data_IF_042675520839
#
_entry.id   IF_042675520839
#
_cell.length_a   1.000
_cell.length_b   1.000
_cell.length_c   1.000
_cell.angle_alpha   90.00
_cell.angle_beta   90.00
_cell.angle_gamma   90.00
#
_symmetry.space_group_name_H-M   'P 1'
#
loop_
_entity.id
_entity.type
_entity.pdbx_description
1 polymer ?
#
# COMPACT_ATOMS: atom_id res chain seq x y z
N UNK A 1 -27.51 -17.91 -27.56
CA UNK A 1 -27.48 -16.60 -27.86
C UNK A 1 -25.58 -16.04 -27.40
N UNK A 2 -24.78 -15.32 -27.87
CA UNK A 2 -24.16 -14.94 -27.10
C UNK A 2 -24.87 -13.71 -26.42
N UNK A 3 -24.20 -13.13 -24.96
CA UNK A 3 -24.40 -12.22 -24.02
C UNK A 3 -23.80 -10.60 -24.84
N UNK A 4 -24.73 -9.94 -24.91
CA UNK A 4 -24.64 -8.28 -25.23
C UNK A 4 -23.59 -7.89 -24.32
N UNK A 5 -22.73 -6.51 -24.25
CA UNK A 5 -22.46 -6.14 -23.32
C UNK A 5 -23.60 -5.41 -23.03
N UNK A 6 -24.67 -4.96 -23.31
CA UNK A 6 -25.85 -4.45 -22.30
C UNK A 6 -26.03 -5.68 -21.42
N UNK A 7 -26.03 -6.96 -21.67
CA UNK A 7 -26.60 -8.10 -20.31
C UNK A 7 -25.86 -8.17 -19.08
N UNK A 8 -24.34 -7.75 -19.93
CA UNK A 8 -23.54 -8.06 -18.66
C UNK A 8 -23.15 -6.64 -17.74
N UNK A 9 -23.76 -5.52 -18.22
CA UNK A 9 -24.22 -4.16 -17.23
C UNK A 9 -25.49 -4.44 -16.63
N UNK A 10 -25.88 -4.93 -17.37
CA UNK A 10 -27.48 -5.41 -16.32
C UNK A 10 -27.77 -6.30 -15.81
N UNK A 11 -26.90 -7.20 -14.91
CA UNK A 11 -26.14 -8.43 -14.39
C UNK A 11 -25.16 -7.47 -13.40
N UNK A 12 -24.61 -6.66 -13.79
CA UNK A 12 -23.31 -5.97 -12.75
C UNK A 12 -24.67 -4.80 -11.93
N UNK A 13 -25.47 -4.37 -12.66
CA UNK A 13 -26.29 -3.41 -11.66
C UNK A 13 -27.21 -4.77 -10.68
N UNK A 14 -27.20 -5.67 -10.64
CA UNK A 14 -28.42 -6.85 -9.97
C UNK A 14 -27.47 -7.03 -8.67
N UNK A 15 -25.74 -7.20 -8.91
CA UNK A 15 -25.08 -7.67 -7.86
C UNK A 15 -25.37 -7.31 -6.87
N UNK A 16 -25.52 -7.62 -5.42
CA UNK A 16 -25.72 -7.12 -4.30
C UNK A 16 -24.29 -6.76 -4.01
N UNK A 17 -23.78 -5.35 -2.87
CA UNK A 17 -22.63 -5.46 -2.94
C UNK A 17 -23.04 -4.62 -1.53
N UNK A 18 -21.93 -5.29 -0.71
CA UNK A 18 -21.16 -4.48 0.96
C UNK A 18 -20.49 -3.65 0.58
N UNK A 19 -20.42 -2.67 1.36
CA UNK A 19 -19.59 -1.24 1.35
C UNK A 19 -18.33 -1.51 2.31
N UNK A 20 -17.00 -1.46 1.96
CA UNK A 20 -16.03 -1.87 3.12
C UNK A 20 -14.58 -1.24 2.50
N UNK A 21 -13.72 -1.52 3.02
CA UNK A 21 -11.99 -1.11 2.08
C UNK A 21 -11.38 -2.41 2.35
N UNK A 22 -10.33 -2.11 1.54
CA UNK A 22 -9.07 -3.14 1.04
C UNK A 22 -7.93 -2.24 1.83
N UNK A 23 -7.82 -3.05 3.45
CA UNK A 23 -6.95 -2.31 4.18
C UNK A 23 -5.63 -3.20 4.82
N UNK A 24 -4.80 -2.32 5.07
CA UNK A 24 -2.93 -3.66 5.47
C UNK A 24 -3.10 -5.30 5.46
N UNK A 25 -4.03 -5.32 6.78
CA UNK A 25 -4.44 -6.58 6.71
C UNK A 25 -4.74 -7.28 5.44
N UNK A 26 -6.14 -6.39 5.03
CA UNK A 26 -6.45 -7.64 3.37
C UNK A 26 -5.17 -8.06 2.48
N UNK A 27 -4.11 -6.68 2.67
CA UNK A 27 -2.89 -6.65 1.89
C UNK A 27 -2.25 -8.09 1.98
N UNK A 28 -1.92 -7.99 3.59
CA UNK A 28 -0.86 -8.81 4.39
C UNK A 28 -1.91 -10.27 3.91
N UNK A 29 -2.88 -10.29 4.34
CA UNK A 29 -3.05 -11.83 4.59
C UNK A 29 -3.58 -12.40 2.99
N UNK A 30 -4.09 -11.39 2.02
CA UNK A 30 -4.73 -12.20 0.87
C UNK A 30 -3.71 -11.93 -0.21
N UNK A 31 -3.07 -10.74 -0.20
CA UNK A 31 -2.21 -10.08 -1.46
C UNK A 31 -0.67 -10.80 -1.86
N UNK A 32 -0.55 -11.17 -2.49
CA UNK A 32 1.15 -11.60 -3.13
C UNK A 32 2.17 -9.72 -2.56
N UNK A 33 3.02 -9.92 -1.19
CA UNK A 33 3.77 -8.85 -1.20
C UNK A 33 5.01 -8.81 -1.75
N UNK A 34 5.59 -8.39 -1.55
CA UNK A 34 7.31 -7.73 -2.35
C UNK A 34 8.06 -6.74 -1.62
N UNK A 35 9.02 -7.12 -1.76
CA UNK A 35 10.58 -5.63 -1.84
C UNK A 35 10.55 -5.07 -2.45
N UNK A 36 9.84 -3.98 -2.68
CA UNK A 36 10.48 -3.18 -3.76
C UNK A 36 12.26 -3.05 -4.08
N UNK A 37 12.20 -2.92 -5.56
CA UNK A 37 13.86 -2.49 -6.12
C UNK A 37 14.08 -1.28 -6.18
N UNK A 38 15.23 -0.91 -5.44
CA UNK A 38 14.97 0.56 -4.76
C UNK A 38 15.82 1.38 -6.20
N UNK A 39 15.69 2.57 -6.29
CA UNK A 39 15.74 3.08 -7.47
C UNK A 39 14.77 3.10 -8.63
N UNK A 40 14.23 2.03 -8.41
CA UNK A 40 13.58 1.62 -9.68
C UNK A 40 11.88 1.44 -9.68
N UNK A 41 11.29 1.29 -10.63
CA UNK A 41 9.51 1.17 -10.39
C UNK A 41 9.56 -0.43 -10.35
N UNK A 42 8.95 -0.94 -9.20
CA UNK A 42 8.39 -2.47 -8.75
C UNK A 42 7.59 -2.25 -7.55
N UNK A 43 6.88 -3.68 -8.08
CA UNK A 43 5.42 -4.20 -7.15
C UNK A 43 5.25 -4.23 -5.74
N UNK A 44 5.11 -3.97 -4.94
CA UNK A 44 5.17 -3.60 -3.39
C UNK A 44 3.65 -4.84 -3.53
N UNK A 45 2.99 -4.50 -3.79
CA UNK A 45 1.60 -5.25 -3.30
C UNK A 45 0.87 -5.89 -5.07
N UNK A 46 0.26 -7.11 -5.21
CA UNK A 46 -0.62 -7.17 -5.86
C UNK A 46 -2.00 -8.39 -5.15
N UNK A 47 -2.77 -7.54 -4.85
CA UNK A 47 -4.39 -8.29 -4.93
C UNK A 47 -5.03 -8.74 -5.63
N UNK A 48 -5.33 -9.54 -5.97
CA UNK A 48 -5.84 -10.81 -6.70
C UNK A 48 -7.90 -10.62 -6.06
N UNK A 49 -8.47 -10.23 -6.96
CA UNK A 49 -10.08 -10.44 -6.34
C UNK A 49 -10.82 -11.52 -6.68
N UNK A 50 -11.40 -12.12 -6.35
CA UNK A 50 -12.19 -13.25 -6.70
C UNK A 50 -13.59 -13.06 -6.92
N UNK A 51 -14.31 -11.96 -6.21
CA UNK A 51 -15.54 -11.59 -7.29
C UNK A 51 -15.48 -9.76 -7.27
N UNK A 52 -16.73 -9.53 -7.83
CA UNK A 52 -16.70 -8.04 -8.48
C UNK A 52 -16.20 -7.19 -7.50
N UNK A 53 -15.13 -5.91 -7.54
CA UNK A 53 -14.69 -5.23 -6.83
C UNK A 53 -15.60 -3.46 -7.42
N UNK A 54 -16.04 -3.10 -6.73
CA UNK A 54 -16.03 -0.98 -7.48
C UNK A 54 -15.53 -0.12 -6.44
N UNK A 55 -14.06 0.00 -7.29
CA UNK A 55 -13.69 1.10 -5.92
C UNK A 55 -14.12 2.70 -5.96
N UNK A 56 -14.38 2.72 -4.35
CA UNK A 56 -15.09 4.22 -4.81
C UNK A 56 -14.61 5.43 -4.74
N UNK A 57 -14.90 6.67 -5.66
CA UNK A 57 -14.05 7.42 -6.01
C UNK A 57 -14.66 8.91 -5.36
N UNK A 58 -13.72 10.12 -5.16
CA UNK A 58 -14.23 11.24 -5.02
C UNK A 58 -13.91 11.22 -3.38
N UNK A 59 -13.89 12.54 -3.04
CA UNK A 59 -13.78 13.34 -1.57
C UNK A 59 -14.27 12.04 -0.59
N UNK A 60 -15.25 11.88 -0.84
CA UNK A 60 -16.38 11.12 0.66
C UNK A 60 -16.35 9.86 0.71
N UNK A 61 -15.24 9.17 -0.40
CA UNK A 61 -14.77 8.13 -0.27
C UNK A 61 -13.32 8.13 -0.46
N UNK A 62 -12.11 8.71 0.79
CA UNK A 62 -10.89 8.88 1.46
C UNK A 62 -10.52 7.78 0.97
N UNK A 63 -8.86 7.39 -0.26
CA UNK A 63 -8.45 6.66 0.18
C UNK A 63 -7.25 6.88 1.06
N UNK A 64 -6.50 6.23 1.92
CA UNK A 64 -5.71 6.30 2.84
C UNK A 64 -4.16 5.79 2.70
N UNK A 65 -3.08 6.20 3.30
CA UNK A 65 -2.06 6.06 2.41
C UNK A 65 -0.50 6.91 3.44
N UNK A 66 0.33 5.84 3.87
CA UNK A 66 1.42 6.15 4.41
C UNK A 66 2.18 4.79 4.51
N UNK A 67 3.13 4.98 3.69
CA UNK A 67 4.62 4.02 3.29
C UNK A 67 5.52 4.32 3.97
N UNK A 68 6.14 2.88 4.94
CA UNK A 68 7.71 3.66 5.36
C UNK A 68 8.60 3.53 4.34
N UNK A 69 9.62 3.66 4.43
CA UNK A 69 11.10 3.04 4.42
C UNK A 69 11.57 1.96 5.79
N UNK A 70 11.94 0.76 4.92
CA UNK A 70 12.21 -0.26 5.94
C UNK A 70 14.55 -0.19 6.13
N UNK A 71 15.03 0.16 7.55
CA UNK A 71 15.99 -0.65 7.83
C UNK A 71 16.37 -1.23 8.79
N UNK A 72 17.00 -1.93 8.97
CA UNK A 72 17.83 -2.88 10.09
C UNK A 72 19.38 -2.23 10.42
N UNK A 73 18.92 -2.72 11.94
CA UNK A 73 20.76 -2.51 12.64
C UNK A 73 20.98 -3.64 13.63
N UNK A 74 21.63 -3.90 14.07
CA UNK A 74 21.93 -4.53 15.39
C UNK A 74 22.37 -3.71 16.90
N UNK A 75 21.55 -3.98 18.00
CA UNK A 75 22.01 -3.08 19.00
C UNK A 75 23.42 -3.99 19.88
N UNK A 76 23.50 -3.14 20.71
CA UNK A 76 24.72 -3.43 20.86
C UNK A 76 25.06 -4.57 21.93
N UNK A 77 26.13 -4.80 22.40
CA UNK A 77 26.60 -6.16 23.45
C UNK A 77 26.01 -5.87 24.75
N UNK A 78 25.32 -4.65 25.24
CA UNK A 78 24.75 -4.34 26.52
C UNK A 78 23.55 -3.70 26.69
N UNK A 79 22.55 -4.83 27.33
CA UNK A 79 21.30 -4.61 27.65
C UNK A 79 20.91 -3.50 28.80
N UNK A 80 19.96 -2.24 28.16
CA UNK A 80 19.66 -1.18 28.60
C UNK A 80 20.44 -0.31 28.76
N UNK A 81 20.96 0.33 27.68
CA UNK A 81 21.37 1.73 27.10
C UNK A 81 21.10 2.07 26.04
N UNK A 82 20.61 2.92 25.90
CA UNK A 82 19.89 4.12 24.61
C UNK A 82 21.26 3.99 23.97
N UNK A 83 20.69 3.63 22.28
CA UNK A 83 21.43 3.32 21.26
C UNK A 83 21.02 3.91 20.53
N UNK A 84 22.13 5.39 19.95
CA UNK A 84 21.04 6.16 18.45
C UNK A 84 21.75 5.54 17.33
N UNK A 85 20.89 5.08 16.66
CA UNK A 85 20.61 4.52 15.05
C UNK A 85 20.75 5.75 14.00
N UNK A 86 21.53 6.13 13.26
CA UNK A 86 21.60 6.84 12.20
C UNK A 86 20.52 6.60 10.78
N UNK A 87 19.74 6.73 9.96
CA UNK A 87 18.80 6.60 9.28
C UNK A 87 19.52 6.92 7.88
N UNK A 88 19.15 6.08 6.53
CA UNK A 88 19.92 6.09 5.87
C UNK A 88 19.27 7.22 4.56
N UNK A 89 18.44 7.51 5.12
CA UNK A 89 17.38 8.59 4.39
C UNK A 89 16.38 9.24 5.40
N UNK A 90 16.32 10.74 4.82
CA UNK A 90 15.10 11.79 5.33
C UNK A 90 14.43 11.35 6.41
N UNK A 91 14.07 11.72 7.26
CA UNK A 91 12.94 11.28 8.36
C UNK A 91 11.92 12.14 8.54
N UNK A 92 10.57 12.33 8.28
CA UNK A 92 10.10 12.84 8.28
C UNK A 92 8.72 12.70 9.40
N UNK A 93 7.82 13.58 10.24
CA UNK A 93 6.84 13.57 10.60
C UNK A 93 5.82 12.93 9.98
N UNK A 94 4.54 12.37 10.08
CA UNK A 94 3.45 12.08 9.56
C UNK A 94 2.19 12.21 10.18
N UNK A 95 1.48 13.23 9.89
CA UNK A 95 0.32 13.74 10.19
C UNK A 95 -0.62 12.32 10.86
N UNK A 96 -0.68 11.46 9.78
CA UNK A 96 -1.90 10.32 9.76
C UNK A 96 -1.56 8.84 10.32
N UNK A 97 -0.11 8.64 10.53
CA UNK A 97 0.26 7.26 11.47
C UNK A 97 1.54 7.86 12.35
N UNK A 98 2.18 6.91 12.95
CA UNK A 98 3.37 7.38 13.51
C UNK A 98 4.55 7.18 12.70
N UNK A 99 5.09 8.35 13.07
CA UNK A 99 6.70 8.29 12.24
C UNK A 99 7.80 7.36 12.22
N UNK A 100 8.02 6.60 13.37
CA UNK A 100 8.91 5.52 12.97
C UNK A 100 8.33 4.70 14.17
N UNK A 101 7.96 3.63 13.82
CA UNK A 101 7.91 1.88 14.57
C UNK A 101 9.00 1.15 14.44
N UNK A 102 9.68 0.49 15.98
CA UNK A 102 10.58 -0.17 16.00
C UNK A 102 10.04 -1.23 16.56
N UNK A 103 10.70 -2.47 16.08
CA UNK A 103 10.58 -4.23 16.72
C UNK A 103 12.35 -4.30 17.01
N UNK A 104 12.35 -4.90 18.13
CA UNK A 104 13.38 -5.63 18.84
C UNK A 104 13.30 -6.88 18.81
N UNK A 105 14.19 -7.75 18.11
CA UNK A 105 14.10 -9.59 18.01
C UNK A 105 12.74 -9.71 17.79
N UNK A 106 11.94 -9.19 16.90
CA UNK A 106 10.89 -9.43 16.26
C UNK A 106 10.02 -8.62 17.34
N UNK A 107 10.19 -8.51 18.80
CA UNK A 107 9.21 -7.69 19.51
C UNK A 107 8.50 -6.44 19.03
N UNK A 108 7.53 -6.28 19.22
CA UNK A 108 6.67 -4.75 18.87
C UNK A 108 7.17 -3.85 20.10
N UNK A 109 8.38 -2.81 19.81
CA UNK A 109 9.26 -1.97 20.74
C UNK A 109 7.51 -0.80 21.01
N UNK A 110 7.74 -0.46 19.89
CA UNK A 110 6.43 1.51 19.95
C UNK A 110 7.34 1.95 19.20
N UNK A 111 7.31 2.74 19.21
CA UNK A 111 8.04 4.45 18.81
C UNK A 111 9.45 4.46 19.56
N UNK A 112 10.56 5.25 18.61
CA UNK A 112 11.46 5.53 19.60
C UNK A 112 11.98 6.30 20.41
N UNK A 113 12.21 5.99 21.34
CA UNK A 113 12.41 6.80 22.45
C UNK A 113 13.29 8.45 22.33
N UNK A 114 13.71 8.72 21.50
CA UNK A 114 13.75 10.39 21.01
C UNK A 114 14.17 10.13 19.66
N UNK A 115 13.04 10.72 18.34
CA UNK A 115 13.65 11.27 17.72
C UNK A 115 14.07 12.56 16.91
N UNK A 116 15.28 12.24 16.15
CA UNK A 116 15.79 13.10 15.58
C UNK A 116 15.63 13.81 14.21
N UNK A 117 14.65 14.33 14.11
CA UNK A 117 14.45 14.79 12.30
C UNK A 117 15.46 15.27 11.84
N UNK A 118 16.22 16.43 12.27
CA UNK A 118 16.99 17.46 11.69
C UNK A 118 18.58 16.68 11.66
N UNK A 119 19.00 15.23 12.10
CA UNK A 119 19.89 14.82 11.36
C UNK A 119 19.71 12.98 11.14
N UNK A 120 18.14 13.00 10.91
CA UNK A 120 17.85 11.82 10.23
C UNK A 120 18.07 10.44 11.49
N UNK A 121 18.07 10.94 13.10
CA UNK A 121 18.33 9.22 13.74
C UNK A 121 16.95 9.51 15.25
N UNK A 122 17.39 7.94 15.15
CA UNK A 122 16.35 8.09 16.38
C UNK A 122 17.46 6.83 17.55
N UNK A 123 16.78 7.47 18.76
CA UNK A 123 17.51 6.86 20.20
C UNK A 123 16.56 5.40 20.64
N UNK A 124 17.07 4.47 20.54
CA UNK A 124 16.18 3.17 21.02
C UNK A 124 17.05 2.42 22.21
N UNK A 125 16.22 2.06 23.41
CA UNK A 125 16.99 1.43 24.30
C UNK A 125 16.46 -0.37 24.61
N UNK A 126 17.17 -0.99 23.81
CA UNK A 126 17.47 -2.30 23.73
C UNK A 126 17.40 -3.03 25.47
N UNK A 127 16.40 -3.63 25.65
CA UNK A 127 16.81 -4.26 27.25
C UNK A 127 17.44 -5.85 27.07
N UNK A 128 17.78 -6.47 25.99
CA UNK A 128 18.48 -7.32 25.53
C UNK A 128 19.79 -7.14 25.20
N UNK A 129 20.73 -7.94 24.46
CA UNK A 129 21.76 -7.67 23.42
C UNK A 129 21.96 -8.46 22.45
N UNK A 130 22.49 -7.72 21.16
CA UNK A 130 23.33 -7.96 19.99
C UNK A 130 21.76 -8.51 19.57
N UNK A 131 20.69 -7.74 19.51
CA UNK A 131 19.58 -7.96 19.03
C UNK A 131 19.27 -7.25 17.44
N UNK A 132 18.57 -7.67 16.72
CA UNK A 132 18.01 -6.83 15.40
C UNK A 132 17.02 -6.14 15.51
N UNK A 133 17.43 -4.46 15.61
CA UNK A 133 16.18 -3.21 15.23
C UNK A 133 16.17 -3.02 14.00
N UNK A 134 14.83 -3.04 13.84
CA UNK A 134 13.88 -3.36 12.93
C UNK A 134 13.37 -1.64 12.59
N UNK A 135 13.59 -1.04 11.58
CA UNK A 135 12.59 0.33 11.61
C UNK A 135 12.39 0.59 10.63
N UNK A 136 10.71 0.75 10.92
CA UNK A 136 9.86 1.50 9.94
C UNK A 136 9.36 2.65 10.42
N UNK A 137 10.03 3.71 8.89
CA UNK A 137 9.73 5.25 9.47
C UNK A 137 9.14 5.79 8.46
N UNK A 138 8.66 6.68 8.49
CA UNK A 138 8.00 7.88 7.30
C UNK A 138 9.47 8.82 6.37
N UNK A 139 9.52 8.42 5.25
CA UNK A 139 10.73 9.03 4.36
C UNK A 139 10.05 9.78 3.79
N UNK A 140 11.29 11.06 4.08
CA UNK A 140 10.81 12.36 3.39
C UNK A 140 11.72 12.70 1.88
N UNK A 141 12.16 11.49 1.57
CA UNK A 141 13.10 11.25 0.30
C UNK A 141 12.01 11.11 -1.18
N UNK A 142 12.23 11.89 -2.53
CA UNK A 142 11.31 11.43 -2.92
C UNK A 142 11.06 10.49 -3.85
N UNK A 143 9.78 9.93 -3.83
CA UNK A 143 9.56 8.84 -4.13
C UNK A 143 8.50 8.49 -5.39
N UNK A 144 7.57 8.07 -6.02
CA UNK A 144 6.20 7.79 -5.91
C UNK A 144 5.74 6.58 -5.76
N UNK A 145 4.25 6.60 -5.14
CA UNK A 145 2.75 5.82 -5.34
C UNK A 145 2.33 5.20 -6.39
N UNK A 146 2.22 4.25 -6.99
CA UNK A 146 1.10 4.46 -8.14
C UNK A 146 -0.03 3.16 -7.49
N UNK A 147 -1.27 3.32 -7.57
CA UNK A 147 -1.63 2.21 -7.67
C UNK A 147 -2.99 1.69 -9.33
N UNK A 148 -2.43 0.64 -9.46
CA UNK A 148 -3.03 -0.36 -10.86
C UNK A 148 -4.41 -1.03 -10.51
N UNK A 149 -5.24 -1.64 -11.46
CA UNK A 149 -5.96 -1.99 -11.92
C UNK A 149 -5.76 -3.15 -13.46
N UNK A 150 -5.34 -4.56 -12.90
CA UNK A 150 -4.45 -5.34 -13.64
C UNK A 150 -5.56 -6.57 -14.38
N UNK A 151 -5.33 -7.14 -15.19
CA UNK A 151 -5.85 -8.58 -15.98
C UNK A 151 -4.58 -9.47 -15.58
N UNK A 152 -4.54 -10.39 -15.73
CA UNK A 152 -3.53 -11.34 -15.68
C UNK A 152 -3.04 -11.79 -16.75
N UNK A 153 -2.85 -10.96 -18.21
CA UNK A 153 -2.25 -10.85 -19.34
C UNK A 153 -1.38 -9.51 -18.84
N UNK A 154 0.04 -10.22 -20.02
CA UNK A 154 1.22 -9.12 -20.21
C UNK A 154 0.99 -8.27 -21.17
N UNK A 155 -0.27 -7.97 -21.91
CA UNK A 155 -0.67 -6.60 -22.69
C UNK A 155 -0.65 -6.01 -22.16
N UNK A 156 -0.44 -4.64 -23.13
CA UNK A 156 -0.45 -3.12 -22.76
C UNK A 156 -1.82 -3.01 -21.86
N UNK A 157 -2.98 -3.72 -22.85
CA UNK A 157 -4.08 -3.25 -22.65
C UNK A 157 -5.02 -4.32 -21.22
N UNK A 158 -3.62 -4.65 -20.26
CA UNK A 158 -3.77 -4.94 -19.22
C UNK A 158 -3.88 -4.80 -18.06
N UNK A 159 -3.44 -3.19 -18.01
CA UNK A 159 -3.27 -2.85 -16.95
C UNK A 159 -3.65 -1.21 -17.03
N UNK A 160 -4.05 -0.37 -15.73
CA UNK A 160 -4.70 0.83 -16.44
C UNK A 160 -4.25 1.45 -14.78
N UNK A 161 -3.29 2.71 -14.68
CA UNK A 161 -3.46 3.68 -13.10
C UNK A 161 -4.63 3.79 -13.15
N UNK A 162 -5.02 4.26 -11.28
CA UNK A 162 -5.64 4.27 -10.83
C UNK A 162 -5.28 5.94 -10.04
N UNK A 163 -4.19 5.73 -9.71
CA UNK A 163 -3.88 6.96 -8.61
C UNK A 163 -2.07 6.84 -8.95
N UNK A 164 -1.14 7.94 -8.85
CA UNK A 164 -0.07 8.15 -9.23
C UNK A 164 0.25 9.78 -8.25
N UNK A 165 1.05 9.71 -7.48
CA UNK A 165 1.06 10.21 -6.24
C UNK A 165 2.82 10.53 -5.82
N UNK A 166 3.63 11.77 -5.37
CA UNK A 166 4.56 11.64 -4.89
C UNK A 166 3.95 11.03 -3.61
N UNK A 167 5.31 10.29 -2.97
CA UNK A 167 4.78 9.52 -1.78
C UNK A 167 5.34 10.48 -0.62
N UNK A 168 6.30 11.33 -1.32
CA UNK A 168 6.66 12.65 0.02
C UNK A 168 5.66 13.38 0.62
N UNK A 169 5.24 13.81 -0.29
CA UNK A 169 4.02 14.62 -0.28
C UNK A 169 2.92 14.25 0.77
N UNK A 170 2.20 12.43 0.16
CA UNK A 170 1.51 12.35 0.14
C UNK A 170 1.59 11.37 1.96
N UNK A 171 2.87 11.43 2.54
CA UNK A 171 3.21 11.18 3.82
C UNK A 171 2.75 12.48 4.37
N UNK A 172 3.45 13.47 4.57
CA UNK A 172 3.12 14.70 4.74
C UNK A 172 2.04 15.59 5.16
N UNK A 173 1.03 15.04 4.06
CA UNK A 173 -0.05 15.51 3.99
C UNK A 173 -1.34 14.95 4.83
N UNK A 174 -1.84 16.26 6.18
CA UNK A 174 -3.26 15.82 6.48
C UNK A 174 -4.22 15.11 6.11
N UNK A 175 -4.49 13.83 6.10
CA UNK A 175 -5.42 13.39 5.12
C UNK A 175 -6.84 13.26 5.46
N UNK A 176 -7.03 14.19 6.94
CA UNK A 176 -8.34 14.31 7.92
C UNK A 176 -8.49 15.38 6.60
N UNK A 177 -7.68 16.48 6.44
CA UNK A 177 -8.42 18.08 6.02
C UNK A 177 -8.12 17.72 4.52
N UNK A 178 -6.98 16.93 4.14
CA UNK A 178 -6.70 17.44 2.56
C UNK A 178 -6.70 15.59 1.95
N UNK A 179 -7.91 14.86 1.68
CA UNK A 179 -8.05 13.14 1.93
C UNK A 179 -7.49 13.10 0.35
N UNK A 180 -6.91 12.18 0.52
CA UNK A 180 -6.64 11.31 -0.86
C UNK A 180 -7.29 10.75 -1.89
N UNK A 181 -7.54 10.70 -2.61
CA UNK A 181 -9.09 10.16 -3.47
C UNK A 181 -8.54 9.48 -5.01
N UNK A 182 -9.78 8.30 -5.42
CA UNK A 182 -9.63 8.01 -6.69
C UNK A 182 -10.45 8.91 -7.54
N UNK A 183 -9.62 9.23 -8.48
CA UNK A 183 -10.76 10.20 -9.81
C UNK A 183 -10.49 9.02 -11.42
N UNK A 184 -12.16 8.50 -10.76
CA UNK A 184 -12.50 7.50 -11.43
C UNK A 184 -13.45 8.42 -12.71
N UNK A 185 -13.24 8.95 -13.49
CA UNK A 185 -14.22 9.69 -14.79
C UNK A 185 -13.83 9.05 -15.75
N UNK A 186 -12.84 8.36 -16.18
CA UNK A 186 -12.54 8.57 -17.48
C UNK A 186 -13.79 7.40 -18.41
N UNK A 187 -14.02 6.67 -17.43
CA UNK A 187 -15.32 5.73 -18.01
C UNK A 187 -15.99 5.27 -17.39
N UNK A 188 -17.66 4.71 -17.35
CA UNK A 188 -18.38 3.99 -16.54
C UNK A 188 -18.09 2.88 -15.71
N UNK A 189 -17.14 1.76 -16.88
CA UNK A 189 -15.76 0.97 -16.26
C UNK A 189 -14.67 0.56 -15.35
N UNK A 190 -14.44 2.35 -15.71
CA UNK A 190 -12.89 2.33 -14.62
C UNK A 190 -13.09 1.86 -13.43
N UNK A 191 -14.34 2.37 -12.79
CA UNK A 191 -14.00 1.56 -10.79
C UNK A 191 -14.38 0.41 -10.86
N UNK A 192 -14.37 -0.55 -11.85
CA UNK A 192 -14.48 -1.72 -11.43
C UNK A 192 -13.61 -2.94 -10.88
N UNK A 193 -13.37 -3.97 -11.04
CA UNK A 193 -12.97 -5.31 -11.28
C UNK A 193 -13.35 -6.30 -11.38
N UNK A 194 -13.48 -7.14 -12.00
CA UNK A 194 -14.19 -8.25 -12.09
C UNK A 194 -12.87 -9.41 -11.70
N UNK A 195 -14.13 -10.91 -11.12
CA UNK A 195 -12.76 -11.85 -11.11
C UNK A 195 -11.73 -12.22 -11.95
N UNK A 196 -10.81 -12.58 -11.19
CA UNK A 196 -9.65 -12.76 -11.88
C UNK A 196 -8.72 -11.63 -12.03
N UNK A 197 -9.18 -9.98 -12.18
CA UNK A 197 -8.68 -9.21 -12.26
C UNK A 197 -8.00 -8.77 -10.81
N UNK A 198 -6.80 -7.95 -10.40
CA UNK A 198 -5.53 -7.45 -9.60
C UNK A 198 -5.35 -6.34 -9.32
N UNK A 199 -5.25 -5.53 -8.13
CA UNK A 199 -5.34 -4.37 -7.67
C UNK A 199 -3.44 -4.23 -7.62
N UNK A 200 -3.02 -3.67 -8.01
CA UNK A 200 -1.17 -3.71 -7.81
C UNK A 200 -0.72 -2.39 -7.35
N UNK A 201 -0.38 -2.34 -6.27
CA UNK A 201 0.78 -0.92 -6.00
C UNK A 201 1.98 -1.31 -5.92
N UNK A 202 2.58 -0.28 -7.17
CA UNK A 202 3.91 -0.02 -7.69
C UNK A 202 4.40 1.51 -6.65
N UNK A 203 5.70 1.05 -6.20
CA UNK A 203 6.78 2.10 -5.53
C UNK A 203 7.64 2.36 -6.47
N UNK A 204 8.38 3.38 -6.45
CA UNK A 204 9.51 4.22 -7.20
C UNK A 204 10.13 4.61 -6.34
N UNK A 205 11.21 4.13 -5.19
CA UNK A 205 11.56 4.64 -4.01
C UNK A 205 13.66 4.41 -3.83
N UNK A 206 14.22 5.78 -3.95
CA UNK A 206 15.35 5.23 -3.39
C UNK A 206 15.72 4.46 -2.12
N UNK A 207 15.04 3.80 -1.04
CA UNK A 207 14.76 3.15 0.03
C UNK A 207 13.76 2.31 -0.17
N UNK A 208 14.22 1.03 0.46
CA UNK A 208 13.36 -0.05 0.89
C UNK A 208 12.02 0.40 1.37
N UNK A 209 10.95 -0.90 0.76
CA UNK A 209 9.66 -0.53 1.15
C UNK A 209 9.21 -2.09 1.36
N UNK A 210 8.91 -2.43 2.91
CA UNK A 210 8.91 -4.24 3.22
C UNK A 210 7.42 -3.97 4.17
N UNK A 211 6.92 -5.54 4.14
CA UNK A 211 5.47 -5.78 4.04
C UNK A 211 6.08 -6.98 5.61
N UNK A 212 7.14 -7.08 5.58
CA UNK A 212 8.04 -8.42 6.62
C UNK A 212 9.38 -8.41 6.65
N UNK A 213 10.13 -8.90 7.60
CA UNK A 213 11.49 -8.52 8.19
C UNK A 213 12.33 -9.71 7.27
N UNK A 214 13.77 -9.44 6.52
CA UNK A 214 14.22 -10.13 5.97
C UNK A 214 15.04 -11.57 6.65
N UNK A 215 14.89 -11.38 8.64
CA UNK A 215 15.33 -12.17 9.51
C UNK A 215 14.12 -12.89 9.44
N UNK A 216 12.65 -13.06 9.37
CA UNK A 216 11.50 -14.17 9.87
C UNK A 216 11.50 -13.91 11.01
N UNK A 217 11.95 -12.65 11.98
CA UNK A 217 11.70 -12.89 13.21
C UNK A 217 10.65 -12.28 13.37
N UNK A 218 9.69 -11.59 12.65
CA UNK A 218 8.37 -11.05 12.93
C UNK A 218 7.76 -10.23 12.50
N UNK A 219 8.61 -8.76 12.33
CA UNK A 219 8.75 -7.69 12.70
C UNK A 219 7.50 -7.07 11.25
N UNK A 220 6.75 -6.12 11.18
CA UNK A 220 6.25 -5.36 10.31
C UNK A 220 5.52 -3.99 10.51
N UNK A 221 5.50 -3.57 9.25
CA UNK A 221 5.17 -1.79 9.11
C UNK A 221 3.86 -1.78 9.44
N UNK A 222 3.25 -1.80 11.22
CA UNK A 222 2.72 -1.15 11.71
C UNK A 222 2.00 0.12 11.72
N UNK A 223 3.02 0.93 11.19
CA UNK A 223 2.98 2.40 10.67
C UNK A 223 2.45 2.94 9.03
N UNK A 224 2.39 1.54 8.60
CA UNK A 224 1.75 1.72 7.10
C UNK A 224 0.52 2.11 7.27
N UNK A 225 0.02 2.63 6.10
CA UNK A 225 -1.70 2.69 6.23
C UNK A 225 -1.73 2.46 4.43
N UNK A 226 -2.31 1.91 4.01
CA UNK A 226 -3.00 1.49 2.55
C UNK A 226 -4.16 0.84 2.47
N UNK A 227 -5.18 1.97 2.29
CA UNK A 227 -6.51 1.64 2.60
C UNK A 227 -7.34 2.01 1.55
N UNK A 228 -7.86 1.21 0.67
CA UNK A 228 -8.29 1.46 -0.77
C UNK A 228 -10.36 1.02 -0.41
N UNK A 229 -10.96 2.31 -0.65
CA UNK A 229 -12.52 2.00 -0.34
C UNK A 229 -13.08 1.13 -1.79
N UNK A 230 -14.29 0.33 -1.11
CA UNK A 230 -14.75 -0.36 -2.24
C UNK A 230 -15.77 -0.77 -1.75
N UNK A 231 -16.80 -1.16 -2.81
CA UNK A 231 -17.99 -2.11 -2.62
C UNK A 231 -17.58 -3.47 -3.35
N UNK A 232 -18.01 -4.25 -2.53
CA UNK A 232 -17.58 -5.93 -2.77
C UNK A 232 -18.60 -6.36 -3.04
N UNK A 233 -18.63 -7.43 -4.40
CA UNK A 233 -20.11 -8.01 -5.18
C UNK A 233 -20.45 -9.21 -4.53
N UNK A 234 -21.43 -9.34 -3.73
CA UNK A 234 -21.53 -11.27 -3.54
C UNK A 234 -21.48 -12.12 -4.61
N UNK A 235 -21.18 -11.78 -5.63
CA UNK A 235 -20.88 -13.16 -6.68
C UNK A 235 -19.66 -11.47 -8.26
N UNK A 236 -19.52 -13.27 -8.72
CA UNK A 236 -19.16 -13.17 -10.21
C UNK A 236 -19.99 -12.46 -11.27
N UNK A 237 -19.70 -11.96 -12.43
CA UNK A 237 -20.45 -11.74 -13.36
C UNK A 237 -19.68 -11.93 -14.43
N UNK A 238 -20.27 -13.01 -15.74
CA UNK A 238 -19.37 -13.32 -16.39
C UNK A 238 -19.58 -12.45 -17.65
N UNK A 239 -18.46 -12.11 -17.87
CA UNK A 239 -18.21 -11.47 -19.10
C UNK A 239 -17.99 -9.96 -19.09
N UNK A 240 -17.88 -9.68 -17.62
CA UNK A 240 -17.26 -8.09 -17.38
C UNK A 240 -15.49 -8.07 -17.48
N UNK A 241 -15.05 -9.46 -17.00
CA UNK A 241 -13.53 -8.80 -17.07
C UNK A 241 -13.17 -8.01 -18.86
N UNK A 242 -13.68 -9.21 -19.42
CA UNK A 242 -13.67 -8.81 -20.90
C UNK A 242 -14.08 -7.52 -21.73
N UNK A 243 -14.97 -7.16 -20.84
CA UNK A 243 -15.54 -5.16 -20.90
C UNK A 243 -14.58 -4.24 -20.14
N UNK A 244 -14.52 -4.84 -19.36
CA UNK A 244 -13.13 -3.81 -18.21
C UNK A 244 -12.30 -3.92 -19.28
N UNK A 245 -11.42 -5.17 -20.19
CA UNK A 245 -10.72 -5.05 -20.27
C UNK A 245 -10.41 -4.49 -21.63
N UNK A 246 -11.74 -4.47 -22.85
CA UNK A 246 -12.25 -3.39 -23.99
C UNK A 246 -11.69 -2.19 -23.69
N UNK A 247 -12.29 -1.45 -22.70
CA UNK A 247 -12.59 -0.34 -22.08
C UNK A 247 -11.31 0.14 -21.79
N UNK A 248 -10.04 -0.70 -21.11
CA UNK A 248 -8.77 -0.22 -20.24
C UNK A 248 -8.24 0.23 -21.81
N UNK A 249 -8.54 -1.04 -22.81
CA UNK A 249 -7.74 -0.69 -24.26
C UNK A 249 -8.12 0.22 -25.11
N UNK A 250 -8.96 1.08 -24.82
CA UNK A 250 -9.74 1.98 -25.63
C UNK A 250 -8.77 3.82 -25.16
N UNK A 251 -8.45 3.42 -24.25
CA UNK A 251 -7.86 4.91 -23.26
C UNK A 251 -6.39 4.85 -23.50
#
# INVERSE_FOLDING_TARGET
>A
MARTAQDVIDDLRGVSRSSGGIGPTNFRDQAEIAVNTTGSRSRIVELPVETVHRILSGRSNPFRVAVPAYEQFSSDGTGGNTETFNLSHDLIECPNTQDVVVYIGGSYYGSADAVDYANDSIDVTDPGSNNNVHVFYMPGETATLEVYKATPSSSASANEELYSRPLNLVNQTKQAEQPEYFELNESALQPFLASDMRLNVYVKAPYEVRFEDPADDGATPDNMLLHVPVERGSTTVAGLKQLIKSDMGSR
#
